data_IF_792272956243
#
_entry.id   IF_792272956243
#
_cell.length_a   1.000
_cell.length_b   1.000
_cell.length_c   1.000
_cell.angle_alpha   90.00
_cell.angle_beta   90.00
_cell.angle_gamma   90.00
#
_symmetry.space_group_name_H-M   'P 1'
#
loop_
_entity.id
_entity.type
_entity.pdbx_description
1 polymer ?
#
# COMPACT_ATOMS: atom_id res chain seq x y z
N UNK A 1 19.51 31.18 2.74
CA UNK A 1 19.66 31.44 4.27
C UNK A 1 19.48 30.59 5.07
N UNK A 2 20.17 30.43 6.22
CA UNK A 2 19.40 29.89 7.11
C UNK A 2 17.85 29.89 7.57
N UNK A 3 17.41 31.24 8.02
CA UNK A 3 16.31 31.66 7.55
C UNK A 3 15.36 30.84 6.72
N UNK A 4 15.58 31.55 5.64
CA UNK A 4 14.72 30.98 4.89
C UNK A 4 14.63 29.07 4.66
N UNK A 5 15.51 28.32 5.10
CA UNK A 5 15.77 26.91 4.64
C UNK A 5 14.77 26.81 6.08
N UNK A 6 14.69 26.76 7.27
CA UNK A 6 14.49 26.88 8.33
C UNK A 6 12.70 26.94 8.47
N UNK A 7 12.83 28.31 7.65
CA UNK A 7 10.97 28.71 7.42
C UNK A 7 10.64 26.93 6.25
N UNK A 8 11.45 26.79 5.08
CA UNK A 8 10.31 26.11 4.48
C UNK A 8 10.32 24.53 5.30
N UNK A 9 11.57 24.40 5.72
CA UNK A 9 11.34 23.13 6.48
C UNK A 9 10.31 23.11 7.64
N UNK A 10 10.19 24.37 7.95
CA UNK A 10 8.94 24.07 8.62
C UNK A 10 7.41 24.02 8.24
N UNK A 11 7.62 24.72 6.79
CA UNK A 11 6.23 24.59 5.89
C UNK A 11 6.08 22.98 5.39
N UNK A 12 7.06 22.73 5.33
CA UNK A 12 6.98 21.54 4.56
C UNK A 12 6.50 20.63 5.36
N UNK A 13 7.25 20.25 6.70
CA UNK A 13 6.83 19.56 7.64
C UNK A 13 5.34 19.85 8.33
N UNK A 14 5.03 20.38 8.45
CA UNK A 14 3.58 21.09 8.86
C UNK A 14 2.58 20.51 7.27
N UNK A 15 2.67 20.65 6.10
CA UNK A 15 1.65 20.08 4.95
C UNK A 15 1.81 18.96 5.05
N UNK A 16 3.34 18.01 5.19
CA UNK A 16 3.36 16.99 5.12
C UNK A 16 2.61 15.67 5.96
N UNK A 17 2.57 16.59 7.17
CA UNK A 17 1.29 15.87 8.22
C UNK A 17 0.10 16.53 7.61
N UNK A 18 -0.26 16.89 7.50
CA UNK A 18 -1.48 17.24 7.27
C UNK A 18 -2.02 17.12 6.01
N UNK A 19 -1.06 16.46 4.98
CA UNK A 19 -1.35 16.04 3.19
C UNK A 19 -0.56 16.09 2.41
N UNK A 20 0.92 16.90 2.46
CA UNK A 20 1.43 17.15 1.87
C UNK A 20 2.30 15.88 1.37
N UNK A 21 2.65 14.99 2.07
CA UNK A 21 3.43 13.84 2.27
C UNK A 21 2.44 12.73 0.95
N UNK A 22 0.75 12.77 1.44
CA UNK A 22 0.12 12.35 0.37
C UNK A 22 0.41 12.56 -1.26
N UNK A 23 0.55 13.88 -1.01
CA UNK A 23 0.70 15.12 -2.79
C UNK A 23 1.86 14.29 -3.44
N UNK A 24 3.29 14.57 -2.39
CA UNK A 24 4.56 14.08 -2.69
C UNK A 24 4.15 12.73 -3.44
N UNK A 25 3.61 11.99 -2.48
CA UNK A 25 3.53 10.28 -3.25
C UNK A 25 3.21 9.90 -4.20
N UNK A 26 1.86 10.87 -4.70
CA UNK A 26 1.16 10.93 -5.75
C UNK A 26 1.40 11.66 -7.05
N UNK A 27 2.82 12.75 -6.99
CA UNK A 27 3.33 12.92 -7.71
C UNK A 27 4.69 12.33 -8.06
N UNK A 28 4.96 11.65 -7.10
CA UNK A 28 6.27 10.41 -7.71
C UNK A 28 5.79 9.54 -8.08
N UNK A 29 4.35 8.69 -7.66
CA UNK A 29 4.07 7.98 -8.71
C UNK A 29 3.83 7.86 -10.20
N UNK A 30 3.35 9.31 -10.48
CA UNK A 30 3.60 10.06 -11.74
C UNK A 30 4.72 10.08 -13.03
N UNK A 31 5.67 10.57 -12.12
CA UNK A 31 7.21 10.64 -12.63
C UNK A 31 7.49 9.05 -13.21
N UNK A 32 6.98 7.90 -12.66
CA UNK A 32 7.57 6.68 -13.37
C UNK A 32 9.00 6.22 -11.85
N UNK A 33 8.95 4.94 -12.01
CA UNK A 33 9.56 3.98 -10.94
C UNK A 33 11.30 4.48 -10.86
N UNK A 34 12.21 5.09 -11.97
CA UNK A 34 12.92 5.47 -11.78
C UNK A 34 13.03 7.42 -11.05
N UNK A 35 12.58 7.42 -11.81
CA UNK A 35 12.64 8.90 -11.30
C UNK A 35 11.87 9.14 -9.77
N UNK A 36 11.13 8.98 -9.49
CA UNK A 36 10.41 8.37 -8.04
C UNK A 36 11.83 7.74 -7.16
N UNK A 37 12.35 6.73 -7.39
CA UNK A 37 13.18 6.52 -6.71
C UNK A 37 14.40 7.40 -6.27
N UNK A 38 15.09 7.79 -7.28
CA UNK A 38 16.49 8.75 -7.30
C UNK A 38 16.07 10.06 -6.59
N UNK A 39 14.51 10.20 -6.44
CA UNK A 39 14.20 11.61 -5.53
C UNK A 39 14.36 10.94 -4.34
N UNK A 40 13.07 9.60 -4.04
CA UNK A 40 13.47 9.18 -2.46
C UNK A 40 14.29 8.93 -2.20
N UNK A 41 15.69 8.55 -2.87
CA UNK A 41 16.57 8.35 -2.40
C UNK A 41 17.42 9.55 -1.77
N UNK A 42 17.30 10.50 -2.46
CA UNK A 42 17.58 12.05 -2.15
C UNK A 42 16.97 12.62 -0.72
N UNK A 43 15.65 12.29 -0.71
CA UNK A 43 15.14 12.88 0.32
C UNK A 43 15.43 12.16 1.70
N UNK A 44 16.22 10.43 1.74
CA UNK A 44 16.38 9.81 2.42
C UNK A 44 17.74 10.23 3.01
N UNK A 45 17.98 11.11 2.50
CA UNK A 45 19.45 11.51 2.74
C UNK A 45 19.49 12.51 4.35
N UNK A 46 18.18 13.42 3.51
CA UNK A 46 17.95 14.36 4.53
C UNK A 46 17.15 14.08 5.63
N UNK A 47 16.03 12.80 5.22
CA UNK A 47 14.99 13.19 6.23
C UNK A 47 14.57 11.86 5.87
N UNK A 48 15.13 10.79 6.87
CA UNK A 48 14.56 9.04 6.37
C UNK A 48 13.47 9.07 7.00
N UNK A 49 12.56 9.67 7.72
CA UNK A 49 11.43 9.33 8.36
C UNK A 49 10.01 9.95 7.16
N UNK A 50 10.82 10.91 6.57
CA UNK A 50 9.82 11.30 5.46
C UNK A 50 9.99 10.93 4.22
N UNK A 51 11.09 10.12 4.12
CA UNK A 51 11.07 9.20 2.68
C UNK A 51 10.56 7.82 3.74
N UNK A 52 10.57 7.41 4.34
CA UNK A 52 9.59 6.59 4.93
C UNK A 52 7.91 6.26 4.21
N UNK A 53 7.69 7.54 4.99
CA UNK A 53 6.49 7.80 5.09
C UNK A 53 6.34 8.12 3.18
N UNK A 54 6.78 8.53 2.46
CA UNK A 54 6.61 8.60 1.43
C UNK A 54 6.31 7.46 0.95
N UNK A 55 7.56 6.56 0.88
CA UNK A 55 7.13 4.70 0.19
C UNK A 55 5.97 3.96 0.98
N UNK A 56 5.57 4.28 2.35
CA UNK A 56 4.51 3.81 2.27
C UNK A 56 2.79 4.17 1.79
N UNK A 57 3.27 5.78 1.64
CA UNK A 57 1.86 6.58 0.67
C UNK A 57 1.50 6.10 -0.49
N UNK A 58 2.94 5.68 -1.29
CA UNK A 58 3.12 5.35 -2.46
C UNK A 58 2.81 3.67 -2.84
N UNK A 59 2.45 3.02 -1.88
CA UNK A 59 2.00 1.59 -2.02
C UNK A 59 0.80 1.79 -2.05
N UNK A 60 0.05 1.49 -3.17
CA UNK A 60 -1.27 0.87 -3.80
C UNK A 60 -2.21 -0.50 -3.46
N UNK A 61 -3.09 -0.94 -3.46
CA UNK A 61 -4.07 -1.92 -3.48
C UNK A 61 -3.36 -2.98 -3.95
N UNK A 62 -3.14 -2.40 -5.67
CA UNK A 62 -2.85 -3.56 -6.79
C UNK A 62 -1.44 -3.77 -6.48
N UNK A 63 -0.50 -3.16 -5.62
CA UNK A 63 0.45 -3.45 -5.21
C UNK A 63 1.00 -4.52 -4.41
N UNK A 64 0.06 -4.47 -3.77
CA UNK A 64 -0.14 -6.04 -2.74
C UNK A 64 0.07 -7.69 -4.07
N UNK A 65 -0.03 -7.13 -5.32
CA UNK A 65 0.57 -8.10 -6.12
C UNK A 65 1.88 -8.18 -6.12
N UNK A 66 2.84 -7.35 -5.82
CA UNK A 66 3.88 -7.84 -5.75
C UNK A 66 4.94 -8.43 -4.31
N UNK A 67 4.01 -8.66 -3.38
CA UNK A 67 4.07 -9.33 -2.61
C UNK A 67 3.94 -11.10 -2.53
N UNK A 68 5.42 -11.61 -1.79
CA UNK A 68 5.30 -13.29 -1.94
C UNK A 68 3.55 -13.18 -1.14
N UNK A 69 3.99 -15.06 -1.58
CA UNK A 69 2.88 -15.49 -1.04
C UNK A 69 2.68 -16.09 0.47
N UNK A 70 3.88 -15.24 1.40
CA UNK A 70 4.42 -15.97 2.68
C UNK A 70 3.36 -14.33 3.81
N UNK A 71 3.91 -13.15 2.16
CA UNK A 71 3.07 -11.83 2.77
C UNK A 71 1.40 -12.04 2.53
N UNK A 72 1.11 -12.59 1.44
CA UNK A 72 0.22 -12.69 1.02
C UNK A 72 -0.90 -13.39 2.39
N UNK A 73 -0.08 -14.41 2.71
CA UNK A 73 -1.21 -15.08 3.95
C UNK A 73 -1.09 -14.54 5.07
N UNK A 74 -0.09 -13.71 5.95
CA UNK A 74 0.10 -12.43 6.84
C UNK A 74 -1.15 -11.86 6.87
N UNK A 75 -0.92 -11.41 5.67
CA UNK A 75 -2.09 -9.92 4.98
C UNK A 75 -3.48 -10.83 5.70
N UNK A 76 -3.78 -11.75 5.20
CA UNK A 76 -5.40 -12.27 5.52
C UNK A 76 -5.45 -13.10 6.61
N UNK A 77 -4.57 -13.19 7.53
CA UNK A 77 -4.64 -13.10 8.71
C UNK A 77 -4.98 -12.23 9.39
N UNK A 78 -5.00 -10.97 8.89
CA UNK A 78 -4.89 -9.79 9.52
C UNK A 78 -6.00 -8.73 9.05
N UNK A 79 -6.18 -8.79 8.08
CA UNK A 79 -7.57 -8.03 7.21
C UNK A 79 -8.70 -8.50 7.61
N UNK A 80 -9.78 -7.98 7.62
CA UNK A 80 -11.51 -7.84 8.14
C UNK A 80 -11.72 -8.69 6.27
N UNK A 81 -12.09 -9.59 6.87
CA UNK A 81 -12.70 -10.47 5.79
C UNK A 81 -13.64 -9.44 4.74
N UNK A 82 -14.44 -8.81 5.09
CA UNK A 82 -15.27 -7.78 4.40
C UNK A 82 -14.90 -7.40 3.69
N UNK A 83 -13.52 -6.64 4.46
CA UNK A 83 -12.97 -5.56 3.95
C UNK A 83 -12.32 -5.83 2.40
N UNK A 84 -11.93 -7.16 2.49
CA UNK A 84 -10.87 -7.96 1.68
C UNK A 84 -12.06 -8.18 0.73
N UNK A 85 -13.03 -8.73 0.90
CA UNK A 85 -14.49 -8.85 -0.14
C UNK A 85 -14.51 -8.14 -1.02
N UNK A 86 -15.03 -6.96 -0.08
CA UNK A 86 -15.76 -5.32 -1.03
C UNK A 86 -14.24 -4.71 -1.45
N UNK A 87 -12.78 -4.77 -1.43
CA UNK A 87 -11.91 -4.16 -1.83
C UNK A 87 -11.48 -4.62 -3.42
N UNK A 88 -12.02 -6.72 -3.03
CA UNK A 88 -11.67 -6.99 -4.40
C UNK A 88 -12.36 -6.82 -5.65
N UNK A 89 -13.89 -6.56 -5.11
CA UNK A 89 -14.37 -6.79 -6.37
C UNK A 89 -14.17 -5.43 -7.46
N UNK A 90 -12.82 -4.62 -7.25
CA UNK A 90 -12.62 -3.81 -8.30
C UNK A 90 -11.37 -4.14 -8.79
N UNK A 91 -10.64 -5.62 -7.92
CA UNK A 91 -9.23 -5.95 -8.23
C UNK A 91 -8.90 -6.55 -9.55
N UNK A 92 -7.82 -6.36 -10.17
CA UNK A 92 -7.53 -7.00 -10.95
C UNK A 92 -7.89 -8.40 -10.62
N UNK A 93 -7.94 -9.47 -11.88
CA UNK A 93 -8.51 -11.25 -11.74
C UNK A 93 -6.87 -11.01 -11.28
N UNK A 94 -5.75 -11.21 -11.37
CA UNK A 94 -4.81 -11.23 -10.87
C UNK A 94 -4.21 -11.32 -9.51
N UNK A 95 -4.14 -10.02 -8.93
CA UNK A 95 -4.58 -9.90 -7.48
C UNK A 95 -5.46 -10.75 -6.69
N UNK A 96 -6.91 -10.73 -7.41
CA UNK A 96 -7.96 -11.69 -6.79
C UNK A 96 -7.61 -12.93 -6.46
N UNK A 97 -6.87 -13.41 -8.00
CA UNK A 97 -6.22 -14.87 -7.78
C UNK A 97 -5.30 -15.75 -6.49
N UNK A 98 -4.75 -14.18 -6.49
CA UNK A 98 -2.99 -14.57 -5.35
C UNK A 98 -3.58 -14.43 -4.10
N UNK A 99 -4.89 -14.03 -3.84
CA UNK A 99 -5.59 -13.98 -2.28
C UNK A 99 -5.96 -15.23 -2.03
N UNK A 100 -6.92 -15.64 -2.97
CA UNK A 100 -7.55 -17.50 -3.31
C UNK A 100 -6.62 -18.44 -3.08
N UNK A 101 -5.67 -18.36 -4.01
CA UNK A 101 -4.81 -19.50 -4.01
C UNK A 101 -4.13 -19.48 -2.43
N UNK A 102 -3.99 -18.35 -1.73
CA UNK A 102 -3.47 -18.41 -0.45
C UNK A 102 -4.17 -18.57 -0.09
N UNK A 103 -5.35 -19.24 0.13
CA UNK A 103 -6.48 -19.77 1.30
C UNK A 103 -6.71 -21.14 1.27
N UNK A 104 -6.97 -21.98 1.83
CA UNK A 104 -7.38 -23.25 1.96
C UNK A 104 -8.45 -23.43 0.83
N UNK A 105 -8.72 -24.48 0.04
CA UNK A 105 -9.81 -24.73 -0.51
C UNK A 105 -11.19 -24.29 0.10
N UNK A 106 -11.58 -24.83 0.55
CA UNK A 106 -12.86 -24.10 1.65
C UNK A 106 -12.86 -22.91 2.10
N UNK A 107 -11.70 -22.72 2.41
CA UNK A 107 -11.83 -20.94 2.23
C UNK A 107 -12.21 -20.44 1.18
N UNK A 108 -11.58 -20.25 0.06
CA UNK A 108 -11.44 -19.70 -1.36
C UNK A 108 -12.80 -20.22 -1.78
N UNK A 109 -12.94 -21.51 -1.39
CA UNK A 109 -14.85 -21.27 -1.92
C UNK A 109 -15.81 -20.67 -1.26
N UNK A 110 -15.64 -20.93 -0.16
CA UNK A 110 -16.80 -19.44 0.65
C UNK A 110 -16.29 -18.57 0.89
N UNK A 111 -15.21 -17.71 0.50
CA UNK A 111 -14.99 -16.84 0.29
C UNK A 111 -15.64 -15.65 -1.15
N UNK A 112 -15.14 -16.80 -2.19
CA UNK A 112 -15.93 -16.59 -3.38
C UNK A 112 -17.82 -16.73 -3.23
N UNK A 113 -18.11 -17.47 -2.68
CA UNK A 113 -19.65 -17.54 -2.58
C UNK A 113 -20.14 -16.43 -1.62
N UNK A 114 -19.41 -15.75 -0.70
CA UNK A 114 -19.83 -14.65 0.03
C UNK A 114 -19.65 -13.66 -1.10
N UNK A 115 -18.80 -13.41 -1.52
CA UNK A 115 -18.68 -12.07 -2.68
C UNK A 115 -19.86 -12.35 -3.40
N UNK A 116 -20.57 -13.35 -4.10
CA UNK A 116 -21.58 -13.86 -4.95
C UNK A 116 -22.96 -12.69 -4.05
N UNK A 117 -22.87 -12.65 -3.07
CA UNK A 117 -23.49 -12.48 -2.18
C UNK A 117 -23.94 -10.86 -2.20
N UNK A 118 -22.43 -10.23 -2.10
CA UNK A 118 -22.46 -8.78 -1.56
C UNK A 118 -23.39 -8.18 -2.81
N UNK A 119 -23.47 -8.39 -4.14
CA UNK A 119 -24.09 -7.49 -5.02
C UNK A 119 -23.56 -6.08 -5.79
N UNK A 120 -23.66 -5.48 -5.80
CA UNK A 120 -22.91 -4.24 -6.24
C UNK A 120 -22.55 -3.21 -5.08
N UNK A 121 -22.00 -2.99 -5.54
CA UNK A 121 -21.12 -2.03 -4.20
C UNK A 121 -20.64 -0.47 -4.55
N UNK A 122 -20.66 0.39 -3.97
CA UNK A 122 -20.07 1.70 -4.34
C UNK A 122 -19.10 1.86 -4.49
N UNK A 123 -18.74 3.02 -5.30
CA UNK A 123 -17.07 2.98 -5.64
C UNK A 123 -16.12 3.08 -4.21
N UNK A 124 -17.43 4.20 -3.90
CA UNK A 124 -16.41 4.84 -2.58
C UNK A 124 -16.01 3.80 -1.28
N UNK A 125 -17.32 2.57 -1.28
CA UNK A 125 -17.01 1.65 -0.59
C UNK A 125 -15.77 0.89 -0.63
N UNK A 126 -15.85 0.54 -1.93
CA UNK A 126 -14.61 -0.24 -2.50
C UNK A 126 -13.65 0.94 -1.96
N UNK A 127 -12.98 1.90 -1.89
CA UNK A 127 -11.92 2.50 -1.96
C UNK A 127 -11.59 2.47 -0.57
N UNK A 128 -12.53 2.71 0.48
CA UNK A 128 -12.37 2.36 1.70
C UNK A 128 -11.66 1.07 2.05
N UNK A 129 -12.69 0.26 1.30
CA UNK A 129 -11.95 -0.93 1.76
C UNK A 129 -10.73 -1.19 1.55
N UNK A 130 -10.52 -0.93 0.57
CA UNK A 130 -9.45 -1.20 -0.49
C UNK A 130 -8.31 -0.60 0.63
N UNK A 131 -8.32 0.70 1.29
CA UNK A 131 -7.81 1.72 2.50
C UNK A 131 -7.36 0.81 3.57
N UNK A 132 -8.52 0.39 4.06
CA UNK A 132 -7.99 -0.13 4.88
C UNK A 132 -6.71 -1.71 5.19
N UNK A 133 -7.38 -2.51 3.39
CA UNK A 133 -6.42 -3.43 3.50
C UNK A 133 -4.88 -3.02 3.15
N UNK A 134 -4.70 -1.90 2.43
CA UNK A 134 -3.81 -0.94 2.76
C UNK A 134 -2.80 -1.19 3.83
N UNK A 135 -3.84 -0.66 4.80
CA UNK A 135 -2.99 0.13 5.90
C UNK A 135 -3.05 -1.29 6.68
N UNK A 136 -3.31 -2.26 6.87
CA UNK A 136 -3.41 -3.81 7.59
C UNK A 136 -1.74 -3.74 6.98
N UNK A 137 -1.54 -3.58 5.65
CA UNK A 137 -0.19 -4.17 4.98
C UNK A 137 0.34 -3.52 5.42
N UNK A 138 0.58 -2.29 5.34
CA UNK A 138 1.72 -1.14 5.77
C UNK A 138 2.15 -0.96 7.20
N UNK A 139 0.94 -1.70 8.12
CA UNK A 139 1.09 -1.87 9.69
C UNK A 139 2.30 -3.45 9.64
N UNK A 140 2.00 -4.27 8.75
CA UNK A 140 2.39 -5.37 8.60
C UNK A 140 4.08 -5.14 8.64
N UNK A 141 4.08 -4.31 7.82
CA UNK A 141 6.06 -3.92 7.23
C UNK A 141 6.55 -3.14 8.20
N UNK A 142 5.96 -2.32 8.77
CA UNK A 142 6.13 -1.59 10.03
C UNK A 142 6.47 -2.09 10.95
N UNK A 143 6.08 -3.01 10.77
CA UNK A 143 6.64 -4.67 12.38
C UNK A 143 7.74 -5.71 11.67
N UNK A 144 8.41 -5.43 10.81
CA UNK A 144 8.74 -6.36 9.92
C UNK A 144 8.27 -7.94 9.13
N UNK A 145 7.10 -8.02 9.50
CA UNK A 145 6.21 -9.13 9.30
C UNK A 145 6.44 -8.81 7.70
N UNK A 146 6.26 -8.14 7.04
CA UNK A 146 6.02 -7.94 5.52
C UNK A 146 7.19 -6.93 4.63
N UNK A 147 7.84 -7.28 3.63
CA UNK A 147 8.63 -6.04 3.00
C UNK A 147 7.66 -5.90 1.86
N UNK A 148 8.07 -4.31 1.88
CA UNK A 148 7.15 -3.16 0.34
C UNK A 148 8.49 -3.18 -0.28
N UNK A 149 7.71 -3.01 -1.49
CA UNK A 149 8.87 -2.86 -2.49
C UNK A 149 9.47 -3.36 -2.86
N UNK A 150 9.61 -4.61 -2.42
CA UNK A 150 10.25 -6.06 -2.99
C UNK A 150 12.10 -5.45 -3.02
N UNK A 151 12.07 -5.70 -2.71
CA UNK A 151 13.29 -5.76 -2.87
C UNK A 151 13.58 -7.22 -3.34
N UNK A 152 13.19 -7.20 -4.04
CA UNK A 152 13.83 -8.10 -4.10
C UNK A 152 14.66 -8.18 -5.19
N UNK A 153 14.52 -7.70 -5.18
CA UNK A 153 15.36 -8.23 -5.19
C UNK A 153 16.08 -8.44 -5.78
N UNK A 154 16.48 -8.90 -4.93
CA UNK A 154 17.67 -9.45 -4.23
C UNK A 154 17.70 -10.31 -5.14
N UNK A 155 18.03 -10.75 -5.47
CA UNK A 155 18.61 -11.50 -5.76
C UNK A 155 19.12 -11.82 -6.19
N UNK A 156 19.06 -11.34 -6.69
CA UNK A 156 19.61 -12.09 -6.66
C UNK A 156 20.77 -12.11 -7.29
#
# INVERSE_FOLDING_TARGET
SAVLESKLQSLTSYKVEIGGTRAVAETLNRLGQKAAKTTIDFIEQSDPNLAANIKEMMFTFEDINSLNNTAIREVLKVVDKKDLMVGLKSASEELKQRFLTNMSQRASEAFIEEMGYLGAVRVKEVEEAQRKVVEAVQKLAETGVVQLGGNDEMIE
#
